data_IF_533081623760
#
_entry.id   IF_533081623760
#
_cell.length_a   1.000
_cell.length_b   1.000
_cell.length_c   1.000
_cell.angle_alpha   90.00
_cell.angle_beta   90.00
_cell.angle_gamma   90.00
#
_symmetry.space_group_name_H-M   'P 1'
#
loop_
_entity.id
_entity.type
_entity.pdbx_description
1 polymer ?
#
# COMPACT_ATOMS: atom_id res chain seq x y z
N UNK A 1 -3.82 9.63 -28.18
CA UNK A 1 -4.11 9.17 -29.20
C UNK A 1 -5.56 8.19 -28.01
N UNK A 2 -6.76 8.41 -28.59
CA UNK A 2 -7.43 7.61 -27.74
C UNK A 2 -8.02 6.45 -27.86
N UNK A 3 -8.07 5.13 -27.46
CA UNK A 3 -8.89 4.32 -27.52
C UNK A 3 -10.56 3.82 -26.89
N UNK A 4 -11.34 3.57 -27.13
CA UNK A 4 -12.45 3.07 -26.59
C UNK A 4 -12.24 1.77 -26.61
N UNK A 5 -12.65 1.44 -25.14
CA UNK A 5 -12.84 0.17 -24.47
C UNK A 5 -14.41 -0.41 -24.03
N UNK A 6 -15.00 -1.54 -24.44
CA UNK A 6 -16.21 -2.00 -24.16
C UNK A 6 -16.26 -3.17 -22.69
N UNK A 7 -16.73 -2.61 -21.86
CA UNK A 7 -17.09 -3.02 -20.23
C UNK A 7 -17.83 -3.67 -20.54
N UNK A 8 -18.42 -4.61 -19.32
CA UNK A 8 -19.55 -4.74 -19.07
C UNK A 8 -20.22 -3.88 -18.15
N UNK A 9 -21.19 -3.82 -17.79
CA UNK A 9 -22.21 -2.39 -17.59
C UNK A 9 -21.80 -2.85 -15.85
N UNK A 10 -21.59 -3.56 -15.01
CA UNK A 10 -21.33 -3.85 -13.47
C UNK A 10 -20.08 -3.52 -13.15
N UNK A 11 -18.80 -3.35 -13.87
CA UNK A 11 -17.56 -3.09 -13.72
C UNK A 11 -17.58 -1.45 -13.92
N UNK A 12 -18.39 -0.64 -15.14
CA UNK A 12 -18.32 0.15 -15.00
C UNK A 12 -19.48 0.89 -13.93
N UNK A 13 -20.10 0.83 -13.34
CA UNK A 13 -21.18 1.06 -12.22
C UNK A 13 -19.93 1.24 -11.18
N UNK A 14 -18.85 0.58 -10.90
CA UNK A 14 -18.18 0.12 -10.02
C UNK A 14 -17.32 1.16 -10.04
N UNK A 15 -16.42 0.98 -11.23
CA UNK A 15 -15.19 2.14 -11.97
C UNK A 15 -16.06 3.38 -11.14
N UNK A 16 -17.22 4.18 -11.62
CA UNK A 16 -18.05 5.15 -11.09
C UNK A 16 -18.02 5.05 -9.73
N UNK A 17 -18.07 4.47 -9.16
CA UNK A 17 -18.05 4.51 -7.19
C UNK A 17 -16.50 4.83 -7.01
N UNK A 18 -15.55 4.54 -7.87
CA UNK A 18 -13.98 4.65 -7.59
C UNK A 18 -13.46 5.99 -8.46
N UNK A 19 -13.91 6.43 -9.36
CA UNK A 19 -13.98 7.40 -9.88
C UNK A 19 -14.23 9.19 -9.25
N UNK A 20 -13.45 9.95 -9.39
CA UNK A 20 -13.27 11.79 -8.95
C UNK A 20 -14.11 12.43 -9.40
N UNK A 21 -15.52 13.13 -8.98
CA UNK A 21 -16.02 13.89 -9.68
C UNK A 21 -15.26 14.88 -10.92
N UNK A 22 -14.51 15.10 -11.02
CA UNK A 22 -13.78 15.68 -11.77
C UNK A 22 -12.66 15.18 -13.15
N UNK A 23 -12.48 13.96 -12.38
CA UNK A 23 -11.08 12.94 -12.84
C UNK A 23 -11.84 11.89 -14.55
N UNK A 24 -11.35 12.06 -15.50
CA UNK A 24 -11.93 10.92 -16.49
C UNK A 24 -11.61 9.63 -15.85
N UNK A 25 -11.92 8.54 -16.68
CA UNK A 25 -11.68 6.91 -16.47
C UNK A 25 -10.29 6.70 -16.77
N UNK A 26 -9.76 7.56 -18.46
CA UNK A 26 -8.44 7.40 -18.12
C UNK A 26 -7.12 7.59 -17.38
N UNK A 27 -7.72 8.85 -16.47
CA UNK A 27 -6.82 9.21 -15.24
C UNK A 27 -7.04 8.41 -13.90
N UNK A 28 -8.42 7.69 -13.94
CA UNK A 28 -8.50 6.34 -12.54
C UNK A 28 -7.88 5.60 -13.27
N UNK A 29 -7.99 4.89 -14.19
CA UNK A 29 -7.16 3.69 -14.51
C UNK A 29 -5.55 3.74 -14.86
N UNK A 30 -5.08 4.93 -14.98
CA UNK A 30 -3.51 5.70 -14.98
C UNK A 30 -3.19 5.49 -13.48
N UNK A 31 -3.96 6.15 -12.44
CA UNK A 31 -4.09 6.17 -10.99
C UNK A 31 -3.62 4.91 -10.52
N UNK A 32 -4.86 4.16 -10.95
CA UNK A 32 -4.72 2.63 -10.33
C UNK A 32 -3.78 1.79 -10.82
N UNK A 33 -2.98 2.07 -12.19
CA UNK A 33 -2.02 1.07 -12.68
C UNK A 33 -0.56 1.93 -11.86
N UNK A 34 -0.78 3.08 -11.61
CA UNK A 34 0.43 3.86 -10.74
C UNK A 34 0.64 3.51 -9.59
N UNK A 35 -0.98 3.01 -8.94
CA UNK A 35 -0.80 3.00 -7.29
C UNK A 35 -0.47 1.74 -6.91
N UNK A 36 -0.41 0.47 -8.06
CA UNK A 36 0.22 -0.52 -8.13
C UNK A 36 1.63 -0.84 -7.82
N UNK A 37 2.19 0.21 -7.77
CA UNK A 37 4.08 0.37 -7.72
C UNK A 37 3.78 -0.03 -6.02
N UNK A 38 3.87 -1.09 -5.46
CA UNK A 38 4.77 -1.77 -4.57
C UNK A 38 5.01 -1.46 -3.22
N UNK A 39 4.39 -0.13 -2.97
CA UNK A 39 4.66 0.76 -1.68
C UNK A 39 3.66 0.17 -0.82
N UNK A 40 2.42 0.50 -1.19
CA UNK A 40 0.68 -0.27 -0.95
C UNK A 40 0.66 -1.65 -0.76
N UNK A 41 1.62 -2.88 -1.34
CA UNK A 41 1.57 -4.21 -1.11
C UNK A 41 3.01 -4.11 -0.07
N UNK A 42 4.43 -3.40 -0.08
CA UNK A 42 4.85 -3.92 0.88
C UNK A 42 4.36 -3.66 2.50
N UNK A 43 3.85 -2.30 2.95
CA UNK A 43 3.14 -2.00 3.84
C UNK A 43 1.85 -3.15 4.10
N UNK A 44 1.59 -3.72 3.43
CA UNK A 44 0.43 -4.81 3.58
C UNK A 44 0.76 -5.81 4.29
N UNK A 45 2.30 -6.28 3.45
CA UNK A 45 3.23 -7.60 3.88
C UNK A 45 3.86 -7.27 5.20
N UNK A 46 4.01 -6.10 5.58
CA UNK A 46 4.76 -5.84 6.43
C UNK A 46 4.02 -6.20 7.72
N UNK A 47 4.10 -7.61 7.95
CA UNK A 47 2.99 -7.90 9.68
C UNK A 47 3.44 -7.04 10.58
N UNK A 48 2.72 -6.28 11.21
CA UNK A 48 2.73 -5.03 12.00
C UNK A 48 2.50 -6.17 13.91
N UNK A 49 3.66 -6.93 14.31
CA UNK A 49 3.84 -7.29 15.54
C UNK A 49 3.90 -5.80 16.65
N UNK A 50 2.92 -5.76 16.83
CA UNK A 50 2.67 -4.98 18.60
C UNK A 50 3.83 -5.38 19.20
N UNK A 51 5.10 -4.82 19.59
CA UNK A 51 5.29 -5.42 20.64
C UNK A 51 4.86 -4.17 22.41
N UNK A 52 4.21 -5.55 22.93
CA UNK A 52 3.88 -4.45 24.28
C UNK A 52 4.84 -3.55 25.32
N UNK A 53 6.44 -4.11 25.31
CA UNK A 53 6.85 -3.23 25.60
C UNK A 53 8.61 -3.23 24.83
N UNK A 54 7.96 -2.36 23.86
CA UNK A 54 9.37 -2.08 22.89
C UNK A 54 10.37 -1.35 23.53
N UNK A 55 10.68 -0.94 24.37
CA UNK A 55 11.31 -0.11 24.91
C UNK A 55 12.59 -1.00 25.74
N UNK A 56 11.73 -1.84 26.36
CA UNK A 56 12.56 -2.58 27.56
C UNK A 56 13.22 -3.49 26.57
N UNK A 57 12.70 -4.11 25.63
CA UNK A 57 13.23 -5.08 24.31
C UNK A 57 14.32 -4.64 23.96
N UNK A 58 14.43 -3.62 23.28
CA UNK A 58 15.40 -2.40 22.74
C UNK A 58 16.30 -2.30 23.51
N UNK A 59 16.69 -2.37 24.95
CA UNK A 59 17.21 -1.77 26.00
C UNK A 59 17.98 -3.34 26.32
N UNK A 60 17.23 -4.37 26.52
CA UNK A 60 17.79 -5.66 26.19
C UNK A 60 18.65 -6.09 24.78
N UNK A 61 18.25 -6.07 23.78
CA UNK A 61 19.25 -6.04 22.45
C UNK A 61 20.17 -5.40 22.64
N UNK A 62 20.31 -4.08 23.37
CA UNK A 62 21.85 -3.44 23.05
C UNK A 62 22.67 -3.72 23.83
N UNK A 63 22.11 -4.38 25.35
CA UNK A 63 22.75 -4.58 26.08
C UNK A 63 23.51 -6.21 26.02
N UNK A 64 22.79 -6.89 25.13
CA UNK A 64 23.31 -7.68 24.89
C UNK A 64 24.52 -8.02 23.49
N UNK A 65 24.37 -7.03 22.63
CA UNK A 65 25.47 -6.33 22.00
C UNK A 65 26.53 -5.84 22.72
N UNK A 66 26.60 -4.64 23.65
CA UNK A 66 27.57 -4.31 24.04
C UNK A 66 28.39 -5.89 24.91
N UNK A 67 27.93 -6.77 25.60
CA UNK A 67 28.33 -8.15 26.52
C UNK A 67 28.97 -9.01 24.96
N UNK A 68 28.70 -8.84 23.21
CA UNK A 68 29.47 -9.47 22.70
C UNK A 68 30.68 -8.58 22.24
N UNK A 69 30.35 -7.46 22.01
CA UNK A 69 31.55 -6.39 21.25
C UNK A 69 32.88 -6.17 22.64
N UNK A 70 32.11 -6.21 23.77
CA UNK A 70 33.04 -6.14 25.00
C UNK A 70 33.29 -7.77 25.77
#
# INVERSE_FOLDING_TARGET
>A
MSKTITIKKFVYDELMGFKKEKESFSELLDRLVKSQSKKDLLLSLRGNVEFEDKEKLLREIEKKRWEQRN
#
